data_IF_949304034401
#
_entry.id   IF_949304034401
#
_cell.length_a   1.000
_cell.length_b   1.000
_cell.length_c   1.000
_cell.angle_alpha   90.00
_cell.angle_beta   90.00
_cell.angle_gamma   90.00
#
_symmetry.space_group_name_H-M   'P 1'
#
loop_
_entity.id
_entity.type
_entity.pdbx_description
1 polymer ?
#
# COMPACT_ATOMS: atom_id res chain seq x y z
N UNK A 1 -56.83 23.58 4.80
CA UNK A 1 -56.27 22.34 4.70
C UNK A 1 -56.66 21.15 4.11
N UNK A 2 -55.81 20.79 3.06
CA UNK A 2 -56.60 19.66 2.61
C UNK A 2 -56.25 18.15 3.35
N UNK A 3 -56.89 17.15 3.82
CA UNK A 3 -56.35 16.10 5.00
C UNK A 3 -56.78 14.99 3.16
N UNK A 4 -54.92 15.07 3.58
CA UNK A 4 -54.34 13.94 2.66
C UNK A 4 -55.46 12.17 2.64
N UNK A 5 -55.89 11.71 2.13
CA UNK A 5 -57.09 10.15 2.08
C UNK A 5 -55.81 9.45 2.66
N UNK A 6 -56.29 8.59 3.61
CA UNK A 6 -55.61 7.42 4.02
C UNK A 6 -54.99 6.42 2.95
N UNK A 7 -55.46 6.63 1.77
CA UNK A 7 -54.66 5.79 0.51
C UNK A 7 -53.20 6.55 -0.15
N UNK A 8 -53.43 7.85 0.22
CA UNK A 8 -52.07 8.94 -0.09
C UNK A 8 -51.23 8.48 0.80
N UNK A 9 -51.39 8.36 2.55
CA UNK A 9 -50.47 7.90 3.43
C UNK A 9 -50.14 7.12 3.26
N UNK A 10 -50.58 5.53 2.82
CA UNK A 10 -50.20 4.18 2.65
C UNK A 10 -49.32 4.04 1.54
N UNK A 11 -49.38 5.20 0.32
CA UNK A 11 -48.75 5.03 -0.71
C UNK A 11 -47.43 5.66 -0.07
N UNK A 12 -46.90 6.74 0.42
CA UNK A 12 -46.00 7.29 0.61
C UNK A 12 -44.94 6.34 1.88
N UNK A 13 -45.64 5.85 2.49
CA UNK A 13 -44.90 4.67 3.66
C UNK A 13 -44.64 3.84 2.66
N UNK A 14 -45.14 3.51 1.88
CA UNK A 14 -44.85 2.21 1.12
C UNK A 14 -43.78 2.82 -0.07
N UNK A 15 -43.83 3.67 -0.25
CA UNK A 15 -42.41 4.58 -1.43
C UNK A 15 -41.53 4.62 -0.33
N UNK A 16 -41.56 5.37 1.38
CA UNK A 16 -40.54 5.78 1.75
C UNK A 16 -39.97 4.14 2.12
N UNK A 17 -40.33 2.99 2.36
CA UNK A 17 -39.61 1.77 2.65
C UNK A 17 -39.44 0.91 1.71
N UNK A 18 -39.47 1.47 0.37
CA UNK A 18 -39.18 1.16 -1.10
C UNK A 18 -37.89 1.76 -1.07
N UNK A 19 -38.05 3.12 -1.00
CA UNK A 19 -36.86 3.61 -1.38
C UNK A 19 -35.80 3.80 -0.37
N UNK A 20 -35.92 3.28 1.07
CA UNK A 20 -35.05 2.40 2.41
C UNK A 20 -34.44 1.31 1.85
N UNK A 21 -34.78 0.44 1.31
CA UNK A 21 -34.52 -0.71 0.94
C UNK A 21 -33.48 -0.93 -0.74
N UNK A 22 -33.70 0.08 -1.18
CA UNK A 22 -33.03 0.02 -2.59
C UNK A 22 -31.52 1.50 -1.56
N UNK A 23 -31.35 1.77 -0.61
CA UNK A 23 -30.17 2.03 -0.32
C UNK A 23 -29.54 0.78 0.66
N UNK A 24 -28.99 0.15 -0.20
CA UNK A 24 -28.45 -1.48 0.55
C UNK A 24 -27.08 -0.74 -0.26
N UNK A 25 -26.18 -0.01 0.88
CA UNK A 25 -24.69 -0.10 0.34
C UNK A 25 -24.04 -0.96 0.24
N UNK A 26 -23.64 -1.49 -1.21
CA UNK A 26 -23.11 -2.36 -1.21
C UNK A 26 -21.32 -2.05 -1.20
N UNK A 27 -21.49 -2.62 -0.15
CA UNK A 27 -20.20 -2.91 0.78
C UNK A 27 -19.42 -3.67 -0.01
N UNK A 28 -18.08 -3.49 -0.56
CA UNK A 28 -17.63 -4.26 -1.76
C UNK A 28 -16.61 -4.91 -1.10
N UNK A 29 -17.05 -6.34 -1.23
CA UNK A 29 -16.11 -7.83 -0.86
C UNK A 29 -15.38 -8.47 -2.12
N UNK A 30 -14.10 -8.55 -1.92
CA UNK A 30 -13.42 -9.63 -3.02
C UNK A 30 -12.56 -10.64 -2.04
N UNK A 31 -12.57 -11.79 -2.27
CA UNK A 31 -12.07 -12.79 -1.99
C UNK A 31 -11.68 -13.80 -2.99
N UNK A 32 -10.05 -13.69 -3.14
CA UNK A 32 -9.72 -14.32 -4.88
C UNK A 32 -8.59 -14.61 -4.11
N UNK A 33 -8.38 -16.21 -4.38
CA UNK A 33 -7.12 -16.88 -5.00
C UNK A 33 -6.08 -16.30 -5.53
N UNK A 34 -4.74 -16.19 -5.58
CA UNK A 34 -3.74 -15.78 -6.31
C UNK A 34 -3.09 -16.13 -6.79
N UNK A 35 -1.96 -15.97 -8.02
CA UNK A 35 -0.77 -17.04 -8.13
C UNK A 35 0.78 -17.07 -7.38
N UNK A 36 0.48 -15.49 -7.45
CA UNK A 36 2.26 -15.04 -7.40
C UNK A 36 2.55 -15.54 -6.11
N UNK A 37 3.43 -16.36 -5.57
CA UNK A 37 4.11 -16.21 -4.20
C UNK A 37 5.10 -15.66 -3.84
N UNK A 38 3.91 -14.71 -2.72
CA UNK A 38 5.39 -13.76 -2.48
C UNK A 38 6.50 -14.07 -1.40
N UNK A 39 7.81 -13.15 -1.02
CA UNK A 39 8.62 -13.51 -0.21
C UNK A 39 8.26 -13.82 1.33
N UNK A 40 8.80 -14.80 2.01
CA UNK A 40 8.50 -15.37 3.31
C UNK A 40 8.33 -14.32 4.29
N UNK A 41 9.45 -13.65 4.28
CA UNK A 41 10.15 -12.64 4.77
C UNK A 41 8.70 -11.33 4.29
N UNK A 42 7.92 -11.31 3.98
CA UNK A 42 7.12 -10.12 4.07
C UNK A 42 5.66 -10.62 4.94
N UNK A 43 5.33 -11.78 5.12
CA UNK A 43 4.55 -12.26 6.01
C UNK A 43 4.39 -11.84 7.22
N UNK A 44 3.58 -11.33 8.08
CA UNK A 44 3.37 -11.98 9.17
C UNK A 44 2.34 -13.05 9.63
N UNK A 45 2.75 -13.72 11.00
CA UNK A 45 2.38 -14.63 11.45
C UNK A 45 1.41 -14.83 12.52
N UNK A 46 0.37 -15.07 12.27
CA UNK A 46 -0.65 -15.66 13.90
C UNK A 46 -1.00 -17.00 13.92
N UNK A 47 -1.31 -17.53 14.89
CA UNK A 47 -1.67 -18.72 15.40
C UNK A 47 -0.76 -19.65 15.97
N UNK A 48 -0.82 -21.11 16.15
CA UNK A 48 -0.60 -21.70 16.73
C UNK A 48 0.81 -22.76 16.70
N UNK A 49 1.36 -23.78 17.30
CA UNK A 49 2.35 -24.75 16.84
C UNK A 49 1.86 -25.56 15.66
N UNK A 50 0.80 -25.82 15.56
CA UNK A 50 -0.11 -26.38 14.69
C UNK A 50 -1.25 -25.89 13.48
N UNK A 51 -1.30 -25.04 13.91
CA UNK A 51 -1.98 -24.40 12.54
C UNK A 51 -1.69 -22.72 12.39
N UNK A 52 -1.14 -22.21 11.46
CA UNK A 52 -0.48 -20.58 10.82
C UNK A 52 -1.24 -20.46 9.96
N UNK A 53 -1.70 -18.96 10.14
CA UNK A 53 -2.06 -18.30 9.05
C UNK A 53 -1.55 -17.42 9.23
N UNK A 54 -0.66 -16.87 8.18
CA UNK A 54 0.30 -16.00 7.61
C UNK A 54 0.06 -14.95 6.78
N UNK A 55 0.01 -13.91 7.01
CA UNK A 55 -0.78 -12.64 6.33
C UNK A 55 -0.11 -11.50 5.65
N UNK A 56 -0.29 -10.21 4.65
CA UNK A 56 0.59 -9.29 4.14
C UNK A 56 -0.86 -8.42 4.40
N UNK A 57 -0.77 -7.21 4.82
CA UNK A 57 -1.37 -5.80 4.60
C UNK A 57 -1.08 -5.20 3.74
N UNK A 58 -1.80 -5.00 2.60
CA UNK A 58 -1.38 -4.34 1.27
C UNK A 58 -1.61 -2.70 1.65
N UNK A 59 -3.16 -2.42 2.34
CA UNK A 59 -3.29 -1.31 2.17
C UNK A 59 -4.36 -1.13 3.74
N UNK A 60 -4.42 0.11 4.31
CA UNK A 60 -5.70 0.13 5.68
C UNK A 60 -5.56 1.63 5.39
N UNK A 61 -7.10 2.12 4.78
CA UNK A 61 -7.72 3.40 4.37
C UNK A 61 -8.87 3.46 5.32
N UNK A 62 -9.48 4.22 5.49
CA UNK A 62 -10.76 4.96 6.22
C UNK A 62 -11.62 4.02 6.28
N UNK A 63 -12.11 3.51 4.96
CA UNK A 63 -12.99 2.60 4.35
C UNK A 63 -12.51 1.59 4.12
N UNK A 64 -11.42 0.63 3.50
CA UNK A 64 -11.61 0.01 3.49
C UNK A 64 -10.13 -0.53 3.56
N UNK A 65 -9.94 -1.92 3.39
CA UNK A 65 -8.12 -2.88 4.02
C UNK A 65 -8.06 -4.09 3.12
N UNK A 66 -7.39 -4.00 2.17
CA UNK A 66 -6.72 -5.43 2.04
C UNK A 66 -5.68 -6.23 2.54
N UNK A 67 -5.83 -7.39 2.52
CA UNK A 67 -4.67 -8.34 2.90
C UNK A 67 -4.02 -9.27 2.04
N UNK A 68 -3.40 -10.32 1.65
CA UNK A 68 -2.55 -11.08 1.53
C UNK A 68 -2.60 -12.27 2.20
N UNK A 69 -3.49 -13.39 2.60
CA UNK A 69 -3.61 -14.42 4.03
C UNK A 69 -3.37 -15.51 2.60
N UNK A 70 -2.32 -16.79 3.38
CA UNK A 70 -2.09 -17.94 3.12
C UNK A 70 -1.94 -18.83 4.51
N UNK A 71 -2.19 -19.91 4.49
CA UNK A 71 -2.00 -20.46 6.24
C UNK A 71 -1.54 -22.19 5.82
N UNK A 72 -1.17 -22.79 6.86
CA UNK A 72 -0.94 -24.03 7.21
C UNK A 72 -1.14 -24.53 8.32
N UNK A 73 -1.62 -26.45 7.83
CA UNK A 73 -2.25 -27.01 9.29
C UNK A 73 -1.34 -28.02 9.38
N UNK A 74 -0.24 -28.34 10.46
CA UNK A 74 0.29 -29.65 10.39
C UNK A 74 -0.48 -30.62 11.00
N UNK A 75 -1.07 -31.48 9.85
CA UNK A 75 -1.90 -32.83 9.99
C UNK A 75 -1.56 -33.95 8.98
N UNK A 76 -0.13 -35.07 9.79
CA UNK A 76 0.30 -35.69 9.39
C UNK A 76 -0.18 -36.77 8.59
N UNK A 77 -1.45 -37.28 9.03
CA UNK A 77 -2.02 -38.36 8.25
C UNK A 77 -3.42 -37.70 8.24
N UNK A 78 -4.56 -38.10 7.09
CA UNK A 78 -5.73 -38.66 7.01
C UNK A 78 -5.63 -37.10 5.52
N UNK A 79 -7.21 -37.13 5.43
CA UNK A 79 -7.33 -36.42 4.24
C UNK A 79 -7.21 -34.78 4.43
N UNK A 80 -7.30 -34.46 2.93
CA UNK A 80 -7.42 -32.47 2.72
C UNK A 80 -8.65 -31.94 3.30
N UNK A 81 -9.02 -30.43 3.31
CA UNK A 81 -9.71 -30.28 4.18
C UNK A 81 -9.57 -28.68 3.51
N UNK A 82 -10.97 -28.17 3.10
CA UNK A 82 -11.31 -26.82 3.21
C UNK A 82 -11.40 -26.10 4.04
N UNK A 83 -10.40 -25.14 3.55
CA UNK A 83 -10.39 -23.48 4.52
C UNK A 83 -11.40 -22.66 4.32
N UNK A 84 -11.82 -22.18 5.28
CA UNK A 84 -13.04 -20.48 5.32
C UNK A 84 -12.69 -19.67 5.63
N UNK A 85 -12.77 -18.55 4.74
CA UNK A 85 -12.33 -17.27 5.05
C UNK A 85 -13.40 -16.56 5.16
N UNK A 86 -13.82 -16.82 6.75
CA UNK A 86 -15.07 -15.27 7.45
C UNK A 86 -14.46 -14.10 7.25
N UNK A 87 -15.41 -13.49 7.19
CA UNK A 87 -15.42 -11.63 7.12
C UNK A 87 -16.68 -11.52 8.30
N UNK A 88 -16.45 -11.04 9.23
CA UNK A 88 -17.47 -10.52 10.35
C UNK A 88 -17.70 -9.16 10.59
N UNK A 89 -18.65 -8.63 10.42
CA UNK A 89 -18.67 -7.10 10.70
C UNK A 89 -19.18 -7.20 11.65
N UNK A 90 -18.48 -6.57 13.10
CA UNK A 90 -19.32 -6.68 14.57
C UNK A 90 -20.23 -5.50 14.92
N UNK A 91 -20.50 -4.91 14.03
CA UNK A 91 -21.46 -3.77 14.41
C UNK A 91 -22.97 -4.56 13.60
N UNK A 92 -23.20 -4.50 12.10
CA UNK A 92 -24.58 -4.90 11.84
C UNK A 92 -24.41 -6.81 11.58
N UNK A 93 -23.73 -7.35 12.17
CA UNK A 93 -23.43 -8.73 12.11
C UNK A 93 -23.60 -9.65 10.33
N UNK A 94 -22.95 -8.66 9.76
CA UNK A 94 -23.27 -9.16 8.25
C UNK A 94 -21.63 -10.22 8.00
N UNK A 95 -22.33 -11.73 7.43
CA UNK A 95 -21.16 -12.26 7.63
C UNK A 95 -20.74 -12.76 6.08
N UNK A 96 -19.98 -12.80 5.90
CA UNK A 96 -19.18 -13.47 4.50
C UNK A 96 -18.54 -15.05 4.70
N UNK A 97 -18.51 -15.68 4.02
CA UNK A 97 -17.54 -17.16 4.33
C UNK A 97 -17.47 -17.68 3.04
N UNK A 98 -16.24 -17.91 2.56
CA UNK A 98 -15.07 -18.49 1.53
C UNK A 98 -14.80 -19.49 1.41
N UNK A 99 -14.66 -20.05 0.46
CA UNK A 99 -13.83 -21.51 0.72
C UNK A 99 -13.06 -22.35 -0.09
N UNK A 100 -12.01 -22.24 0.24
CA UNK A 100 -10.91 -22.73 -0.52
C UNK A 100 -10.15 -24.16 -0.30
N UNK A 101 -9.86 -25.01 -1.50
CA UNK A 101 -9.44 -26.40 -1.01
C UNK A 101 -7.94 -26.25 -0.54
N UNK A 102 -7.57 -27.26 0.54
CA UNK A 102 -6.50 -27.13 0.72
C UNK A 102 -5.27 -28.30 -0.03
N UNK A 103 -4.12 -27.66 0.08
CA UNK A 103 -3.28 -28.65 -0.92
C UNK A 103 -2.29 -29.02 0.31
N UNK A 104 -1.98 -30.40 -0.02
CA UNK A 104 -1.09 -31.86 0.95
C UNK A 104 0.66 -31.50 0.65
N UNK A 105 1.28 -30.42 1.33
CA UNK A 105 2.54 -30.39 1.61
C UNK A 105 2.89 -31.15 2.41
N UNK A 106 3.96 -32.87 2.07
CA UNK A 106 3.89 -33.67 3.51
C UNK A 106 3.30 -33.37 4.62
N UNK A 107 3.90 -32.92 5.66
CA UNK A 107 2.91 -33.32 7.18
C UNK A 107 1.80 -32.04 6.88
N UNK A 108 1.87 -31.13 6.26
CA UNK A 108 0.47 -29.88 5.93
C UNK A 108 0.11 -29.97 5.13
N UNK A 109 -0.98 -29.74 5.76
CA UNK A 109 -2.48 -28.56 4.35
C UNK A 109 -2.25 -27.76 4.44
N UNK A 110 -1.99 -27.19 2.95
CA UNK A 110 -1.27 -25.37 2.76
C UNK A 110 -2.99 -25.12 2.50
N UNK A 111 -2.84 -23.78 2.83
CA UNK A 111 -3.98 -22.55 1.63
C UNK A 111 -2.73 -21.95 0.90
N UNK A 112 -3.40 -21.77 -0.44
CA UNK A 112 -2.63 -21.18 -0.99
C UNK A 112 -3.39 -19.33 -1.20
N UNK A 113 -2.41 -18.81 -1.49
CA UNK A 113 -2.58 -17.38 -1.05
C UNK A 113 -3.99 -16.56 -1.58
N UNK A 114 -4.29 -15.94 -0.61
CA UNK A 114 -5.79 -15.35 -0.99
C UNK A 114 -5.62 -14.18 -0.83
N UNK A 115 -6.08 -12.70 -1.76
CA UNK A 115 -6.51 -11.46 -2.07
C UNK A 115 -7.96 -11.50 -1.08
N UNK A 116 -7.60 -10.57 0.28
CA UNK A 116 -9.23 -10.09 0.93
C UNK A 116 -9.39 -8.52 0.81
N UNK A 117 -10.37 -8.17 0.14
CA UNK A 117 -10.30 -6.34 0.14
C UNK A 117 -11.98 -6.70 0.91
N UNK A 118 -11.93 -5.96 1.94
CA UNK A 118 -12.99 -5.87 2.58
C UNK A 118 -13.33 -4.36 3.30
N UNK A 119 -14.48 -4.05 3.29
CA UNK A 119 -14.53 -2.95 4.40
C UNK A 119 -13.82 -2.80 5.62
N UNK A 120 -13.31 -1.84 6.43
CA UNK A 120 -12.29 -1.54 7.84
C UNK A 120 -13.06 -2.10 8.53
N UNK A 121 -14.42 -2.23 8.88
CA UNK A 121 -15.18 -2.35 9.89
C UNK A 121 -15.36 -3.96 10.19
N UNK A 122 -15.12 -4.81 9.14
CA UNK A 122 -15.09 -6.40 8.62
C UNK A 122 -13.83 -6.75 9.85
N UNK A 123 -14.04 -7.86 10.69
CA UNK A 123 -12.65 -8.90 10.89
C UNK A 123 -12.71 -10.17 10.19
N UNK A 124 -11.23 -10.45 10.08
CA UNK A 124 -11.03 -11.62 9.24
C UNK A 124 -10.53 -12.64 9.66
N UNK A 125 -11.04 -13.98 9.48
CA UNK A 125 -11.01 -15.31 10.25
C UNK A 125 -10.30 -15.76 8.45
N UNK A 126 -9.78 -16.79 9.29
CA UNK A 126 -9.24 -17.80 8.63
C UNK A 126 -9.19 -19.60 9.39
N UNK A 127 -10.22 -19.87 9.26
CA UNK A 127 -11.01 -20.82 10.20
C UNK A 127 -11.57 -19.96 11.37
N UNK A 128 -11.04 -20.76 12.47
CA UNK A 128 -11.11 -19.76 13.73
C UNK A 128 -10.05 -18.75 14.33
N UNK A 129 -9.07 -18.70 13.26
CA UNK A 129 -7.98 -17.80 13.56
C UNK A 129 -8.29 -16.09 12.76
N UNK A 130 -8.33 -15.23 14.07
CA UNK A 130 -8.71 -14.10 13.61
C UNK A 130 -7.21 -13.42 13.56
N UNK A 131 -7.24 -12.70 12.40
CA UNK A 131 -5.90 -11.64 11.90
C UNK A 131 -6.27 -10.38 12.54
N UNK A 132 -4.54 -9.79 12.89
CA UNK A 132 -4.90 -8.83 14.29
C UNK A 132 -5.82 -7.72 13.42
N UNK A 133 -6.70 -6.90 14.33
CA UNK A 133 -7.34 -6.01 13.78
C UNK A 133 -6.93 -4.74 14.09
N UNK A 134 -6.31 -3.94 13.52
CA UNK A 134 -5.73 -2.38 12.86
C UNK A 134 -6.55 -1.76 12.14
N UNK A 135 -6.75 -0.70 13.38
CA UNK A 135 -7.78 0.76 12.82
C UNK A 135 -6.65 2.06 12.72
N UNK A 136 -7.72 2.30 11.20
CA UNK A 136 -7.25 3.74 10.70
C UNK A 136 -6.99 4.55 11.61
N UNK A 137 -6.07 5.43 12.19
CA UNK A 137 -5.93 6.41 13.49
C UNK A 137 -5.46 8.14 12.54
N UNK A 138 -6.21 9.17 12.16
CA UNK A 138 -6.33 9.78 11.26
C UNK A 138 -4.85 10.89 11.97
N UNK A 139 -4.47 10.39 13.25
CA UNK A 139 -3.48 11.19 13.93
C UNK A 139 -1.70 10.34 14.10
N UNK A 140 -1.89 9.39 13.33
CA UNK A 140 -0.96 8.49 13.03
C UNK A 140 -0.17 9.58 11.59
N UNK A 141 -1.12 10.32 11.00
CA UNK A 141 -0.20 10.99 9.64
C UNK A 141 0.12 12.34 10.15
N UNK A 142 0.72 12.42 11.32
CA UNK A 142 1.71 13.79 11.64
C UNK A 142 3.10 13.14 11.07
N UNK A 143 3.66 13.57 10.04
CA UNK A 143 4.91 13.67 9.62
C UNK A 143 5.48 12.17 9.48
N UNK A 144 4.38 11.05 8.57
CA UNK A 144 4.33 10.26 7.86
C UNK A 144 4.55 10.01 6.15
N UNK A 145 5.74 10.74 5.90
CA UNK A 145 5.74 10.62 3.95
C UNK A 145 4.74 9.63 3.51
N UNK A 146 4.77 9.47 2.56
CA UNK A 146 4.12 8.49 1.45
C UNK A 146 4.71 7.25 1.40
N UNK A 147 4.85 6.37 1.97
CA UNK A 147 5.03 5.07 1.99
C UNK A 147 3.91 4.36 1.01
N UNK A 148 3.86 4.52 -0.11
CA UNK A 148 3.39 4.08 -1.09
C UNK A 148 4.20 2.71 -1.12
N UNK A 149 3.72 1.69 -1.15
CA UNK A 149 4.09 0.17 -1.18
C UNK A 149 4.76 0.17 -2.10
N UNK A 150 5.94 0.22 -2.26
CA UNK A 150 7.08 -0.80 -3.31
C UNK A 150 7.86 -2.29 -2.85
N UNK A 151 7.32 -3.45 -3.39
CA UNK A 151 8.41 -4.52 -3.55
C UNK A 151 9.21 -4.39 -4.96
N UNK A 152 9.39 -2.92 -4.77
CA UNK A 152 10.44 -2.80 -6.48
C UNK A 152 11.73 -1.97 -6.25
N UNK A 153 12.62 -2.86 -5.65
CA UNK A 153 14.26 -1.45 -5.73
C UNK A 153 14.17 -1.32 -5.12
N UNK A 154 15.21 0.31 -5.55
CA UNK A 154 15.40 1.22 -5.69
C UNK A 154 14.42 2.38 -6.53
N UNK A 155 13.82 3.03 -6.32
CA UNK A 155 13.03 4.44 -7.04
C UNK A 155 13.55 5.64 -6.87
N UNK A 156 13.16 6.32 -7.63
CA UNK A 156 13.28 7.67 -7.43
C UNK A 156 11.75 8.51 -8.51
N UNK A 157 11.44 9.31 -7.12
CA UNK A 157 10.25 10.07 -7.36
C UNK A 157 11.06 11.93 -7.87
N UNK A 158 9.90 12.19 -8.49
CA UNK A 158 9.39 14.01 -8.39
C UNK A 158 8.60 14.49 -7.85
N UNK A 159 9.00 15.19 -6.82
CA UNK A 159 7.90 15.90 -5.51
C UNK A 159 7.49 17.40 -5.84
N UNK A 160 6.45 17.60 -5.55
CA UNK A 160 6.36 19.20 -5.57
C UNK A 160 6.15 19.27 -4.35
N UNK A 161 6.20 20.71 -3.71
CA UNK A 161 5.70 21.61 -2.33
C UNK A 161 4.18 21.80 -2.73
N UNK A 162 3.57 21.89 -1.93
CA UNK A 162 1.96 22.57 -1.36
C UNK A 162 2.22 23.13 -0.33
N UNK A 163 0.91 23.87 0.19
CA UNK A 163 1.10 24.56 1.10
C UNK A 163 1.06 23.83 2.81
N UNK A 164 0.11 22.02 2.54
CA UNK A 164 0.49 21.49 3.40
C UNK A 164 1.39 20.25 3.75
N UNK A 165 1.64 19.73 2.30
CA UNK A 165 2.51 18.60 2.14
C UNK A 165 3.18 18.62 0.57
N UNK A 166 4.14 16.97 0.34
CA UNK A 166 4.73 17.14 -0.97
C UNK A 166 3.70 16.16 -1.67
N UNK A 167 3.71 16.54 -2.78
CA UNK A 167 3.05 15.79 -3.80
C UNK A 167 3.68 15.26 -5.30
N UNK A 168 3.38 14.11 -5.20
CA UNK A 168 4.21 13.12 -6.66
C UNK A 168 3.84 13.87 -7.96
N UNK A 169 4.34 14.06 -9.21
CA UNK A 169 4.26 14.72 -10.24
C UNK A 169 4.72 13.38 -11.12
N UNK A 170 4.02 13.16 -11.43
CA UNK A 170 3.92 11.73 -12.23
C UNK A 170 4.40 12.18 -13.70
N UNK A 171 4.80 11.51 -14.26
CA UNK A 171 5.42 11.49 -15.91
C UNK A 171 4.61 12.34 -16.64
N UNK A 172 5.01 13.19 -17.61
CA UNK A 172 4.41 13.64 -18.46
C UNK A 172 3.34 14.88 -18.06
N UNK A 173 3.22 15.06 -16.74
CA UNK A 173 2.80 16.06 -15.60
C UNK A 173 3.59 17.20 -16.12
N UNK A 174 2.98 18.46 -16.22
CA UNK A 174 3.62 19.74 -16.16
C UNK A 174 3.84 20.59 -14.74
N UNK A 175 4.72 20.83 -14.53
CA UNK A 175 4.88 21.68 -13.10
C UNK A 175 5.26 23.39 -13.82
N UNK A 176 4.52 23.96 -12.71
CA UNK A 176 4.85 25.44 -12.88
C UNK A 176 5.78 25.64 -12.71
N UNK A 177 6.46 26.78 -12.97
CA UNK A 177 8.07 27.99 -12.55
C UNK A 177 7.80 28.34 -11.17
N UNK A 178 6.46 28.38 -10.54
CA UNK A 178 6.69 28.76 -9.22
C UNK A 178 6.57 27.51 -8.22
N UNK A 179 6.29 25.97 -8.81
CA UNK A 179 6.55 24.90 -7.92
C UNK A 179 8.22 24.88 -7.00
N UNK A 180 8.42 24.42 -6.24
CA UNK A 180 9.46 24.19 -5.71
C UNK A 180 9.86 22.55 -6.23
N UNK A 181 10.51 22.30 -6.46
CA UNK A 181 10.83 21.08 -7.09
C UNK A 181 12.04 20.14 -6.21
N UNK A 182 11.43 19.14 -5.98
CA UNK A 182 12.32 18.25 -4.75
C UNK A 182 12.51 16.41 -5.59
N UNK A 183 13.63 16.14 -5.79
CA UNK A 183 13.80 14.41 -5.97
C UNK A 183 13.53 13.66 -4.88
N UNK A 184 12.81 12.97 -4.55
CA UNK A 184 13.08 11.30 -3.68
C UNK A 184 13.87 10.02 -4.34
N UNK A 185 14.68 10.04 -3.41
CA UNK A 185 15.52 8.40 -3.74
C UNK A 185 14.72 7.81 -2.62
N UNK A 186 14.28 6.32 -2.96
CA UNK A 186 14.20 5.45 -2.06
C UNK A 186 14.54 4.45 -2.50
N UNK A 187 15.25 3.52 -1.44
CA UNK A 187 16.31 2.51 -2.02
C UNK A 187 15.80 1.06 -1.48
N UNK A 188 14.47 1.23 -1.35
CA UNK A 188 13.70 0.10 -0.76
C UNK A 188 13.64 -0.16 0.21
N UNK A 189 13.19 -1.30 0.48
CA UNK A 189 12.99 -1.81 2.47
C UNK A 189 13.99 -3.39 2.66
N UNK A 190 14.68 -2.84 3.92
CA UNK A 190 15.85 -3.25 4.02
C UNK A 190 15.30 -3.90 6.25
N UNK A 191 15.94 -5.68 6.36
CA UNK A 191 15.86 -6.66 7.58
C UNK A 191 15.98 -5.42 8.57
N UNK A 192 17.31 -4.44 7.98
CA UNK A 192 17.90 -3.58 9.50
C UNK A 192 17.66 -2.48 9.25
N UNK A 193 17.83 -1.20 10.34
CA UNK A 193 18.62 -0.16 10.56
C UNK A 193 20.03 -0.29 10.04
N UNK A 194 20.32 1.02 9.83
CA UNK A 194 22.17 1.43 9.18
C UNK A 194 22.16 1.53 8.02
N UNK A 195 21.37 1.57 7.24
CA UNK A 195 21.50 1.78 5.82
C UNK A 195 21.15 3.06 5.21
N UNK A 196 22.07 4.09 4.85
CA UNK A 196 21.49 5.35 4.03
C UNK A 196 21.45 5.68 3.16
N UNK A 197 21.38 7.04 2.12
CA UNK A 197 21.94 7.06 1.17
C UNK A 197 22.51 8.47 1.24
N UNK A 198 23.67 8.77 0.84
CA UNK A 198 24.24 10.29 0.38
C UNK A 198 24.42 10.56 -0.56
N UNK A 199 24.22 11.77 -1.08
CA UNK A 199 23.77 12.53 -2.18
C UNK A 199 24.78 13.39 -2.27
N UNK A 200 25.59 13.74 -3.41
CA UNK A 200 26.23 15.27 -3.56
C UNK A 200 25.65 16.39 -4.30
N UNK A 201 25.76 17.70 -4.43
CA UNK A 201 24.84 18.75 -4.50
C UNK A 201 24.46 18.29 -5.90
N UNK A 202 23.36 18.30 -6.46
CA UNK A 202 22.58 18.22 -7.84
C UNK A 202 23.49 19.41 -8.79
N UNK A 203 23.75 19.31 -9.53
CA UNK A 203 24.60 19.80 -11.19
C UNK A 203 23.35 19.52 -11.68
N UNK A 204 22.79 20.85 -12.46
CA UNK A 204 21.69 21.75 -12.95
C UNK A 204 22.20 22.56 -14.40
N UNK A 205 21.96 22.15 -15.45
CA UNK A 205 22.29 22.97 -16.85
C UNK A 205 20.42 23.07 -17.03
N UNK A 206 20.78 24.44 -17.12
CA UNK A 206 19.28 24.84 -17.57
C UNK A 206 19.37 24.55 -19.10
N UNK A 207 18.01 24.48 -19.40
CA UNK A 207 17.35 24.74 -20.84
C UNK A 207 17.93 26.22 -21.73
N UNK A 208 18.52 25.73 -22.67
CA UNK A 208 18.92 26.65 -23.78
C UNK A 208 18.29 26.82 -25.19
N UNK A 209 17.64 27.33 -25.84
CA UNK A 209 17.05 27.54 -26.91
C UNK A 209 17.12 26.30 -28.11
N UNK A 210 16.06 25.30 -28.10
CA UNK A 210 15.98 24.02 -28.88
C UNK A 210 16.99 23.00 -28.12
N UNK A 211 17.26 22.98 -27.08
CA UNK A 211 17.65 22.45 -25.90
C UNK A 211 17.00 21.84 -24.94
N UNK A 212 17.14 20.54 -24.26
CA UNK A 212 16.41 20.32 -22.87
C UNK A 212 17.63 20.77 -21.88
N UNK A 213 17.17 21.24 -20.81
CA UNK A 213 18.02 21.11 -19.33
C UNK A 213 18.08 19.59 -19.05
N UNK A 214 19.39 19.44 -17.93
CA UNK A 214 19.59 18.48 -17.07
C UNK A 214 19.78 18.61 -15.68
N UNK A 215 19.03 17.97 -14.92
CA UNK A 215 19.06 17.55 -13.88
C UNK A 215 20.39 16.29 -13.55
N UNK A 216 21.36 16.53 -12.89
CA UNK A 216 22.36 15.52 -12.15
C UNK A 216 22.47 15.26 -10.65
N UNK A 217 22.14 14.11 -10.06
CA UNK A 217 22.36 13.50 -8.95
C UNK A 217 22.78 12.73 -8.67
N UNK A 218 24.40 12.66 -8.09
CA UNK A 218 25.39 11.15 -7.86
C UNK A 218 25.43 11.15 -6.57
N UNK A 219 25.20 10.03 -6.22
CA UNK A 219 25.27 9.56 -4.43
C UNK A 219 25.68 7.88 -4.22
N UNK A 220 25.73 7.60 -3.47
CA UNK A 220 26.29 6.23 -3.11
C UNK A 220 25.19 5.94 -1.62
N UNK A 221 25.10 4.59 -2.04
CA UNK A 221 24.41 3.46 -1.04
C UNK A 221 25.43 3.02 0.24
N UNK A 222 24.82 3.11 1.31
CA UNK A 222 25.75 3.08 2.33
C UNK A 222 25.12 2.25 3.33
N UNK A 223 25.73 0.60 3.28
CA UNK A 223 25.36 -0.38 4.12
C UNK A 223 26.18 -0.69 5.65
N UNK A 224 25.27 -0.85 6.64
CA UNK A 224 25.83 -1.22 7.65
C UNK A 224 26.85 -2.33 7.60
N UNK A 225 28.06 -2.15 8.14
CA UNK A 225 29.35 -2.87 8.66
C UNK A 225 29.40 -4.30 9.29
N UNK A 226 30.06 -5.13 9.25
CA UNK A 226 29.74 -6.41 9.68
C UNK A 226 30.16 -6.03 11.36
N UNK A 227 29.21 -6.28 12.35
CA UNK A 227 29.25 -5.92 13.48
C UNK A 227 28.82 -4.14 14.25
N UNK A 228 28.61 -3.50 13.27
CA UNK A 228 27.80 -2.77 13.46
C UNK A 228 26.47 -3.13 14.80
N UNK A 229 26.14 -1.77 15.32
CA UNK A 229 24.84 -1.59 16.01
C UNK A 229 23.90 -1.15 14.99
N UNK A 230 22.98 -2.04 14.59
CA UNK A 230 21.60 -2.15 14.22
C UNK A 230 19.98 -1.73 14.77
N UNK A 231 19.47 -1.56 14.72
CA UNK A 231 18.14 -1.61 15.23
C UNK A 231 16.96 -2.83 14.01
N UNK A 232 16.84 -3.53 15.31
CA UNK A 232 15.91 -4.82 14.16
C UNK A 232 14.33 -4.44 14.00
N UNK A 233 14.46 -3.60 12.97
CA UNK A 233 13.50 -3.43 12.69
C UNK A 233 13.71 -2.95 10.86
N UNK A 234 12.65 -3.49 10.53
CA UNK A 234 12.80 -3.07 8.56
C UNK A 234 12.81 -1.58 8.53
N UNK A 235 13.79 -0.95 7.78
CA UNK A 235 13.52 0.48 7.06
C UNK A 235 13.61 0.53 5.85
N UNK A 236 12.77 1.75 5.57
CA UNK A 236 13.11 2.21 4.36
C UNK A 236 14.14 3.37 4.41
N UNK A 237 15.22 3.53 3.57
CA UNK A 237 16.33 4.19 3.56
C UNK A 237 15.76 5.35 2.35
N UNK A 238 15.55 6.51 2.98
CA UNK A 238 14.99 7.83 1.58
C UNK A 238 15.63 9.41 2.01
N UNK A 239 16.07 9.72 0.70
CA UNK A 239 17.05 11.11 0.15
C UNK A 239 15.63 11.92 -0.31
N UNK A 240 15.59 12.84 0.23
CA UNK A 240 15.11 13.85 -0.70
C UNK A 240 15.72 14.98 -0.73
N UNK A 241 16.45 15.32 -2.26
CA UNK A 241 17.19 16.32 -2.28
C UNK A 241 16.34 17.42 -2.90
N UNK A 242 16.47 18.87 -2.66
CA UNK A 242 15.83 20.23 -3.10
C UNK A 242 16.37 20.68 -3.94
N UNK A 243 15.47 20.79 -5.52
CA UNK A 243 16.41 21.70 -6.92
C UNK A 243 15.96 22.79 -7.02
N UNK A 244 14.70 23.10 -6.33
CA UNK A 244 14.35 24.46 -5.89
C UNK A 244 13.40 25.09 -7.04
N UNK A 245 13.26 26.15 -7.65
CA UNK A 245 12.40 26.81 -8.86
C UNK A 245 13.38 26.56 -9.97
N UNK A 246 12.33 26.10 -11.05
CA UNK A 246 13.24 25.78 -12.44
C UNK A 246 12.43 27.14 -13.52
N UNK A 247 13.12 27.52 -14.59
CA UNK A 247 12.62 27.94 -15.67
C UNK A 247 11.87 27.13 -16.10
N UNK A 248 11.03 27.79 -17.48
CA UNK A 248 10.21 26.69 -18.28
C UNK A 248 11.20 25.57 -19.29
N UNK A 249 11.11 24.68 -19.72
CA UNK A 249 11.35 23.73 -20.61
C UNK A 249 11.39 22.61 -19.83
N UNK A 250 11.98 21.37 -20.49
CA UNK A 250 12.11 20.14 -20.54
C UNK A 250 13.73 19.67 -19.88
N UNK A 251 13.49 18.79 -18.77
CA UNK A 251 14.80 18.65 -18.31
C UNK A 251 14.58 17.09 -18.22
N UNK A 252 16.26 16.66 -18.55
CA UNK A 252 16.18 15.45 -18.14
C UNK A 252 16.54 14.89 -16.81
N UNK A 253 15.99 14.46 -16.06
CA UNK A 253 16.41 14.01 -14.80
C UNK A 253 17.32 12.80 -14.16
N UNK A 254 18.73 12.83 -14.41
CA UNK A 254 19.33 11.71 -14.22
C UNK A 254 19.86 11.52 -12.66
N UNK A 255 19.39 10.62 -12.05
CA UNK A 255 19.85 9.85 -10.77
C UNK A 255 20.65 8.54 -10.49
N UNK A 256 22.21 8.96 -10.40
CA UNK A 256 22.95 7.60 -10.17
C UNK A 256 23.66 7.74 -8.95
N UNK A 257 23.12 6.65 -8.49
CA UNK A 257 23.66 5.94 -7.12
C UNK A 257 24.02 4.88 -6.98
N UNK A 258 25.57 4.90 -6.60
CA UNK A 258 26.34 3.70 -6.46
C UNK A 258 25.69 2.50 -5.81
N UNK A 259 25.58 1.40 -6.05
CA UNK A 259 25.19 0.28 -5.24
C UNK A 259 23.73 0.25 -5.53
N UNK A 260 23.04 1.54 -5.81
CA UNK A 260 20.99 1.21 -6.27
C UNK A 260 20.91 1.00 -7.73
N UNK A 261 21.86 2.03 -8.32
CA UNK A 261 21.63 1.88 -9.81
C UNK A 261 21.07 3.14 -10.59
N UNK A 262 20.70 3.55 -11.42
CA UNK A 262 20.97 4.98 -12.20
C UNK A 262 18.97 4.78 -12.61
N UNK A 263 18.51 6.11 -12.55
CA UNK A 263 16.86 6.32 -13.03
C UNK A 263 17.39 7.67 -13.66
N UNK A 264 16.07 7.33 -14.47
CA UNK A 264 16.01 8.79 -15.88
C UNK A 264 14.59 9.13 -15.71
N UNK A 265 14.86 10.22 -15.35
CA UNK A 265 13.07 11.02 -15.59
C UNK A 265 13.27 12.38 -16.29
N UNK A 266 11.57 12.55 -17.05
CA UNK A 266 11.69 13.78 -18.09
C UNK A 266 10.79 14.57 -17.11
N UNK A 267 11.20 15.45 -16.70
CA UNK A 267 9.80 16.77 -16.46
C UNK A 267 9.96 17.83 -17.50
N UNK A 268 8.69 18.83 -17.31
CA UNK A 268 7.92 19.73 -17.88
C UNK A 268 8.11 21.11 -17.51
N UNK A 269 8.86 21.81 -17.20
CA UNK A 269 7.90 23.20 -16.58
C UNK A 269 7.52 24.02 -17.69
N UNK A 270 6.49 24.64 -17.36
CA UNK A 270 5.58 25.55 -17.98
C UNK A 270 5.70 27.25 -17.10
#
# INVERSE_FOLDING_TARGET
MKRASVNQLALLILLVSLATSLAQDIEFVLVRQIMPTLPEALYKSVGSKMFSVQYILLFLEQDYKAYIVKAWSFKPTGPTFTYNIKLINPTNKKEYVYQFQGTRSTSYIRLAPILVVCPQSFRIFVNEQELPYETYNSQQQGVEKPLVGDFGGATMRVLRRTEKAFEEVSEGVSVSKQDEIFIQIVAGTFPTGGYSIEVQEPDIVYPVSGKRGRITIVGRFIRPGKGDIVTQAFTTPIKTVQIGRLPAGEYDIVVKIADLGEFFRTLTVK
#
